data_IF_961528262812
#
_entry.id   IF_961528262812
#
_cell.length_a   1.000
_cell.length_b   1.000
_cell.length_c   1.000
_cell.angle_alpha   90.00
_cell.angle_beta   90.00
_cell.angle_gamma   90.00
#
_symmetry.space_group_name_H-M   'P 1'
#
loop_
_entity.id
_entity.type
_entity.pdbx_description
1 polymer ?
#
# COMPACT_ATOMS: atom_id res chain seq x y z
N UNK A 1 -15.25 5.00 2.21
CA UNK A 1 -15.88 4.63 3.06
C UNK A 1 -17.13 4.57 2.57
N UNK A 2 -17.59 3.00 2.33
CA UNK A 2 -19.04 2.66 1.53
C UNK A 2 -20.34 2.97 2.73
N UNK A 3 -20.17 3.02 3.78
CA UNK A 3 -21.72 3.47 4.63
C UNK A 3 -22.16 4.65 4.37
N UNK A 4 -21.47 5.98 4.14
CA UNK A 4 -21.67 7.04 3.85
C UNK A 4 -21.70 7.29 2.51
N UNK A 5 -21.63 6.74 1.06
CA UNK A 5 -22.20 7.31 -0.10
C UNK A 5 -23.15 6.38 -0.48
N UNK A 6 -24.07 5.64 0.18
CA UNK A 6 -24.96 4.66 -0.36
C UNK A 6 -26.26 4.91 0.36
N UNK A 7 -27.05 5.95 -0.45
CA UNK A 7 -28.22 5.14 0.11
C UNK A 7 -29.49 4.55 0.12
N UNK A 8 -28.75 3.43 -0.97
CA UNK A 8 -29.12 2.14 -1.29
C UNK A 8 -28.43 0.92 -0.60
N UNK A 9 -27.59 1.53 0.15
CA UNK A 9 -26.88 0.22 0.85
C UNK A 9 -26.50 -0.52 -0.21
N UNK A 10 -26.22 -1.00 -1.49
CA UNK A 10 -25.61 -2.23 -2.01
C UNK A 10 -24.24 -1.51 -2.86
N UNK A 11 -23.48 -2.28 -3.42
CA UNK A 11 -22.16 -1.80 -4.07
C UNK A 11 -23.17 -1.39 -5.66
N UNK A 12 -22.06 -0.51 -6.37
CA UNK A 12 -22.56 0.02 -7.73
C UNK A 12 -22.53 -1.24 -8.54
N UNK A 13 -22.81 -1.20 -9.54
CA UNK A 13 -22.89 -1.94 -10.77
C UNK A 13 -22.57 -1.56 -11.73
N UNK A 14 -22.48 -2.41 -13.05
CA UNK A 14 -22.10 -1.37 -14.36
C UNK A 14 -23.23 -0.30 -14.99
N UNK A 15 -24.90 -0.99 -14.70
CA UNK A 15 -25.06 -0.29 -15.09
C UNK A 15 -25.42 0.98 -14.32
N UNK A 16 -24.84 1.81 -13.10
CA UNK A 16 -24.42 2.31 -12.57
C UNK A 16 -23.51 3.31 -12.96
N UNK A 17 -22.70 2.65 -13.58
CA UNK A 17 -21.70 3.31 -14.38
C UNK A 17 -22.07 3.80 -15.76
N UNK A 18 -22.58 3.08 -16.18
CA UNK A 18 -22.89 3.03 -17.85
C UNK A 18 -24.23 4.40 -17.64
N UNK A 19 -24.60 5.05 -16.51
CA UNK A 19 -25.55 6.05 -16.74
C UNK A 19 -24.18 7.16 -16.66
N UNK A 20 -23.10 7.44 -16.37
CA UNK A 20 -22.31 8.14 -16.60
C UNK A 20 -21.64 7.89 -17.99
N UNK A 21 -21.14 6.89 -18.76
CA UNK A 21 -20.87 6.37 -19.48
C UNK A 21 -20.72 5.16 -20.22
N UNK A 22 -20.86 5.01 -21.85
CA UNK A 22 -20.85 3.96 -22.27
C UNK A 22 -20.18 3.92 -23.54
N UNK A 23 -19.74 5.19 -23.76
CA UNK A 23 -18.26 5.25 -24.47
C UNK A 23 -16.80 5.21 -24.12
N UNK A 24 -16.68 5.52 -22.55
CA UNK A 24 -15.20 5.31 -22.15
C UNK A 24 -15.41 4.41 -21.26
N UNK A 25 -14.29 3.40 -21.27
CA UNK A 25 -14.16 2.41 -19.94
C UNK A 25 -13.98 3.08 -18.89
N UNK A 26 -14.45 2.70 -17.46
CA UNK A 26 -14.93 2.82 -16.25
C UNK A 26 -14.48 2.13 -15.54
N UNK A 27 -13.46 2.39 -14.68
CA UNK A 27 -13.22 1.74 -13.40
C UNK A 27 -13.39 2.13 -12.42
N UNK A 28 -13.94 2.17 -11.12
CA UNK A 28 -13.56 2.17 -9.81
C UNK A 28 -13.18 1.24 -9.13
N UNK A 29 -12.33 1.51 -7.96
CA UNK A 29 -11.63 0.62 -7.03
C UNK A 29 -12.32 1.10 -5.83
N UNK A 30 -12.17 0.15 -4.69
CA UNK A 30 -12.80 0.72 -3.39
C UNK A 30 -11.65 1.17 -2.52
N UNK A 31 -11.63 1.82 -1.80
CA UNK A 31 -10.75 2.17 -1.08
C UNK A 31 -9.40 1.08 -0.50
N UNK A 32 -10.42 0.18 0.00
CA UNK A 32 -9.43 -1.42 0.61
C UNK A 32 -8.38 -1.65 -0.49
N UNK A 33 -8.78 -1.76 -2.07
CA UNK A 33 -7.86 -2.22 -3.02
C UNK A 33 -8.51 -3.68 -3.16
N UNK A 34 -9.40 -4.34 -2.44
CA UNK A 34 -9.57 -5.78 -2.71
C UNK A 34 -11.28 -5.69 -3.68
N UNK A 35 -11.69 -4.88 -3.63
CA UNK A 35 -12.80 -4.87 -4.90
C UNK A 35 -12.92 -3.65 -6.03
N UNK A 36 -12.99 -4.22 -7.81
CA UNK A 36 -13.02 -2.72 -8.35
C UNK A 36 -14.93 -3.19 -9.09
N UNK A 37 -15.07 -2.10 -9.14
CA UNK A 37 -16.32 -2.00 -10.63
C UNK A 37 -16.12 -1.62 -11.47
N UNK A 38 -16.45 -1.86 -12.97
CA UNK A 38 -16.46 -1.63 -14.05
C UNK A 38 -18.10 -1.65 -14.86
N UNK A 39 -17.50 -0.44 -15.88
CA UNK A 39 -18.86 -0.61 -16.66
C UNK A 39 -19.34 -1.40 -17.78
N UNK A 40 -20.20 -1.94 -18.69
CA UNK A 40 -20.09 -2.56 -20.11
C UNK A 40 -19.25 -2.14 -20.94
N UNK A 41 -18.34 -0.79 -21.04
CA UNK A 41 -17.46 -0.71 -22.14
C UNK A 41 -16.09 -1.50 -21.57
N UNK A 42 -15.90 -1.22 -20.19
CA UNK A 42 -14.35 -2.28 -19.69
C UNK A 42 -14.43 -3.61 -19.87
N UNK A 43 -15.98 -3.98 -19.47
CA UNK A 43 -16.23 -5.56 -19.64
C UNK A 43 -15.52 -5.64 -21.29
N UNK A 44 -16.75 -5.25 -21.89
CA UNK A 44 -16.39 -5.28 -23.81
C UNK A 44 -15.13 -5.74 -23.55
N UNK A 45 -13.73 -4.62 -23.18
CA UNK A 45 -12.60 -4.51 -23.77
C UNK A 45 -11.61 -5.38 -23.14
N UNK A 46 -12.17 -5.74 -21.71
CA UNK A 46 -11.81 -6.80 -20.93
C UNK A 46 -12.27 -8.45 -21.41
N UNK A 47 -13.01 -8.29 -22.93
CA UNK A 47 -13.66 -9.22 -23.46
C UNK A 47 -14.68 -10.24 -22.64
N UNK A 48 -14.45 -9.91 -20.71
CA UNK A 48 -15.45 -10.65 -19.94
C UNK A 48 -16.85 -10.35 -20.09
N UNK A 49 -17.47 -11.78 -20.55
CA UNK A 49 -19.25 -11.77 -20.66
C UNK A 49 -19.21 -13.48 -19.65
N UNK A 50 -20.60 -13.86 -20.03
CA UNK A 50 -21.11 -15.00 -19.35
C UNK A 50 -20.55 -15.99 -19.58
N UNK A 51 -19.46 -16.38 -20.62
CA UNK A 51 -18.59 -17.30 -20.52
C UNK A 51 -17.36 -17.65 -20.41
N UNK A 52 -17.09 -16.48 -19.48
CA UNK A 52 -15.96 -16.14 -18.45
C UNK A 52 -15.79 -17.16 -17.30
N UNK A 53 -14.98 -17.66 -16.81
CA UNK A 53 -14.54 -18.69 -15.97
C UNK A 53 -14.23 -17.94 -14.61
N UNK A 54 -14.92 -18.34 -13.45
CA UNK A 54 -14.04 -17.56 -12.53
C UNK A 54 -12.50 -18.17 -11.81
N UNK A 55 -11.58 -17.68 -11.49
CA UNK A 55 -10.71 -17.78 -11.54
C UNK A 55 -10.37 -18.09 -9.97
N UNK A 56 -9.32 -19.22 -9.68
CA UNK A 56 -8.68 -18.90 -8.46
C UNK A 56 -8.72 -18.08 -7.40
N UNK A 57 -8.73 -17.82 -6.54
CA UNK A 57 -8.31 -16.74 -5.07
C UNK A 57 -9.55 -15.53 -5.80
N UNK A 58 -10.23 -15.51 -7.02
CA UNK A 58 -11.31 -14.44 -6.85
C UNK A 58 -12.56 -14.89 -7.12
N UNK A 59 -12.95 -13.48 -7.70
CA UNK A 59 -14.75 -13.38 -7.97
C UNK A 59 -15.06 -12.32 -8.89
N UNK A 60 -15.65 -12.68 -9.38
CA UNK A 60 -16.80 -11.48 -10.01
C UNK A 60 -17.98 -12.07 -9.92
N UNK A 61 -18.92 -11.14 -9.31
CA UNK A 61 -20.28 -11.28 -9.45
C UNK A 61 -21.04 -11.20 -10.80
N UNK A 62 -22.03 -12.03 -10.57
CA UNK A 62 -23.54 -12.11 -11.71
C UNK A 62 -24.61 -11.42 -11.75
N UNK A 63 -25.48 -11.18 -12.77
CA UNK A 63 -26.70 -10.89 -12.51
C UNK A 63 -27.88 -11.83 -12.96
N UNK A 64 -28.48 -11.75 -12.49
CA UNK A 64 -29.99 -12.61 -12.47
C UNK A 64 -30.20 -13.73 -14.12
N UNK A 65 -29.70 -13.03 -15.30
CA UNK A 65 -29.15 -13.64 -16.56
C UNK A 65 -27.81 -14.31 -16.77
N UNK A 66 -26.94 -14.81 -15.39
CA UNK A 66 -25.56 -15.06 -15.72
C UNK A 66 -24.84 -13.59 -16.87
N UNK A 67 -24.74 -13.00 -16.27
CA UNK A 67 -23.90 -12.14 -17.30
C UNK A 67 -23.37 -11.01 -15.64
N UNK A 68 -21.95 -10.97 -16.47
CA UNK A 68 -21.07 -10.40 -15.30
C UNK A 68 -22.08 -8.94 -14.99
N UNK A 69 -21.78 -8.70 -13.29
CA UNK A 69 -22.61 -7.58 -13.07
C UNK A 69 -21.84 -5.95 -13.53
N UNK A 70 -20.24 -6.61 -13.08
CA UNK A 70 -19.07 -5.13 -13.12
C UNK A 70 -18.55 -5.54 -12.25
N UNK A 71 -18.76 -6.53 -11.00
CA UNK A 71 -17.97 -6.39 -9.92
C UNK A 71 -17.08 -7.29 -9.52
N UNK A 72 -15.62 -7.11 -9.24
CA UNK A 72 -14.99 -8.18 -9.17
C UNK A 72 -13.80 -7.81 -7.84
N UNK A 73 -13.59 -8.97 -7.23
CA UNK A 73 -12.87 -8.99 -6.08
C UNK A 73 -11.81 -9.81 -5.89
N UNK A 74 -10.50 -9.73 -4.89
CA UNK A 74 -9.58 -10.18 -5.08
C UNK A 74 -8.87 -10.46 -6.49
N UNK A 75 -8.25 -11.60 -6.77
CA UNK A 75 -7.46 -12.10 -8.06
C UNK A 75 -8.55 -11.57 -9.08
N UNK A 76 -9.71 -11.89 -8.74
CA UNK A 76 -10.55 -11.13 -10.13
C UNK A 76 -10.27 -10.03 -10.78
N UNK A 77 -9.43 -8.87 -9.54
CA UNK A 77 -9.22 -7.81 -10.73
C UNK A 77 -8.04 -7.55 -11.49
N UNK A 78 -7.51 -8.64 -11.44
CA UNK A 78 -6.08 -8.96 -12.78
C UNK A 78 -7.44 -9.31 -13.86
N UNK A 79 -8.42 -9.90 -14.03
CA UNK A 79 -8.82 -9.63 -15.35
C UNK A 79 -9.15 -8.17 -15.92
N UNK A 80 -9.41 -7.35 -14.95
CA UNK A 80 -9.67 -5.85 -15.24
C UNK A 80 -7.90 -5.32 -15.77
N UNK A 81 -7.04 -5.53 -14.70
CA UNK A 81 -6.03 -4.24 -14.64
C UNK A 81 -5.25 -4.83 -15.21
N UNK A 82 -5.06 -6.07 -16.03
CA UNK A 82 -4.07 -7.01 -16.85
C UNK A 82 -4.63 -6.11 -18.78
N UNK A 83 -5.74 -5.78 -18.66
CA UNK A 83 -6.46 -4.95 -19.69
C UNK A 83 -6.26 -3.42 -19.57
N UNK A 84 -5.97 -2.66 -18.62
CA UNK A 84 -5.75 -1.32 -18.11
C UNK A 84 -4.42 -1.27 -19.50
N UNK A 85 -4.31 -0.22 -20.07
CA UNK A 85 -3.06 0.41 -20.74
C UNK A 85 -2.00 0.64 -19.40
N UNK A 86 -0.87 0.03 -20.00
CA UNK A 86 0.53 1.15 -19.01
C UNK A 86 0.84 2.12 -19.54
N UNK A 87 0.57 2.58 -18.62
CA UNK A 87 1.47 4.27 -18.78
C UNK A 87 2.92 4.24 -19.51
N UNK A 88 3.45 4.94 -20.47
CA UNK A 88 4.58 5.21 -20.70
C UNK A 88 5.77 5.94 -19.77
N UNK A 89 6.82 6.22 -20.00
CA UNK A 89 7.43 7.09 -19.25
C UNK A 89 7.32 8.71 -19.40
N UNK A 90 6.33 8.96 -20.27
CA UNK A 90 6.16 10.29 -20.50
C UNK A 90 4.60 10.59 -19.71
N UNK A 91 4.05 9.59 -20.02
CA UNK A 91 2.42 9.55 -18.64
C UNK A 91 3.20 9.76 -17.12
N UNK A 92 3.70 8.85 -17.09
CA UNK A 92 4.42 8.79 -15.40
C UNK A 92 4.88 10.34 -15.08
N UNK A 93 5.71 10.94 -16.05
CA UNK A 93 6.36 12.10 -15.80
C UNK A 93 5.43 13.17 -15.68
N UNK A 94 3.91 13.05 -16.57
CA UNK A 94 3.16 14.00 -16.41
C UNK A 94 2.16 13.84 -15.17
N UNK A 95 2.09 12.53 -14.62
CA UNK A 95 1.57 12.33 -13.51
C UNK A 95 2.37 12.83 -12.29
N UNK A 96 3.67 12.60 -12.41
CA UNK A 96 4.27 13.15 -11.40
C UNK A 96 4.11 14.54 -11.05
N UNK A 97 4.20 15.30 -12.24
CA UNK A 97 4.20 16.79 -12.78
C UNK A 97 2.83 17.06 -11.58
N UNK A 98 1.62 16.43 -12.07
CA UNK A 98 0.91 16.78 -11.35
C UNK A 98 0.36 16.59 -10.02
N UNK A 99 0.99 15.48 -9.44
CA UNK A 99 1.15 15.36 -8.04
C UNK A 99 2.20 16.32 -7.52
N UNK A 100 3.19 16.80 -8.15
CA UNK A 100 3.82 18.19 -7.52
C UNK A 100 3.09 18.98 -7.69
N UNK A 101 2.16 19.75 -8.55
CA UNK A 101 1.54 20.56 -8.33
C UNK A 101 0.30 20.77 -7.51
N UNK A 102 -0.34 19.65 -7.36
CA UNK A 102 -1.13 19.72 -5.66
C UNK A 102 -0.26 19.85 -4.70
N UNK A 103 0.67 19.36 -4.56
CA UNK A 103 1.29 18.94 -3.46
C UNK A 103 1.70 20.65 -2.81
N UNK A 104 2.38 21.13 -3.81
CA UNK A 104 2.42 23.04 -3.78
C UNK A 104 1.42 23.31 -3.63
N UNK A 105 -0.14 22.82 -4.43
CA UNK A 105 -0.86 24.28 -3.85
C UNK A 105 -1.57 23.63 -2.15
N UNK A 106 -1.02 22.95 -1.55
CA UNK A 106 -0.96 22.73 0.29
C UNK A 106 0.27 22.96 1.00
N UNK A 107 1.88 23.99 0.16
CA UNK A 107 2.81 24.43 0.89
C UNK A 107 3.39 23.17 0.77
N UNK A 108 3.37 21.96 0.68
CA UNK A 108 4.23 20.73 0.41
C UNK A 108 5.35 20.81 -0.54
N UNK A 109 6.72 21.20 0.08
CA UNK A 109 7.96 21.14 -0.57
C UNK A 109 8.89 19.71 -0.66
N UNK A 110 8.21 18.58 0.44
CA UNK A 110 9.05 17.50 -0.02
C UNK A 110 8.27 16.37 0.79
N UNK A 111 8.21 15.39 0.09
CA UNK A 111 7.46 14.37 0.65
C UNK A 111 7.72 12.87 0.48
N UNK A 112 7.75 11.76 1.14
CA UNK A 112 8.01 10.79 0.91
C UNK A 112 6.70 9.77 -0.01
N UNK A 113 6.81 8.91 -0.54
CA UNK A 113 5.98 7.65 -1.97
C UNK A 113 6.56 6.74 -1.73
N UNK A 114 5.75 5.72 -2.64
CA UNK A 114 5.54 4.44 -2.58
C UNK A 114 5.25 3.46 -3.80
N UNK A 115 5.86 4.36 -5.04
CA UNK A 115 5.35 4.77 -6.38
C UNK A 115 5.09 3.20 -6.77
N UNK A 116 6.05 2.39 -6.91
CA UNK A 116 6.56 1.32 -7.28
C UNK A 116 6.01 0.43 -7.74
N UNK A 117 4.46 0.41 -7.14
CA UNK A 117 3.03 -0.55 -7.65
C UNK A 117 2.40 0.00 -7.66
N UNK A 118 2.08 1.58 -8.21
CA UNK A 118 1.33 2.82 -8.11
C UNK A 118 0.67 1.86 -9.33
N UNK A 119 1.41 0.98 -10.57
CA UNK A 119 1.49 1.11 -12.16
C UNK A 119 2.00 -0.47 -12.14
N UNK A 120 0.81 -1.10 -11.97
CA UNK A 120 0.70 -2.58 -12.10
C UNK A 120 1.83 -3.25 -13.76
N UNK A 121 2.56 -3.48 -13.05
CA UNK A 121 3.28 -3.93 -14.37
C UNK A 121 4.22 -3.40 -14.84
N UNK A 122 4.63 -1.96 -14.52
CA UNK A 122 5.81 -1.30 -14.95
C UNK A 122 7.28 -1.46 -14.00
N UNK A 123 8.05 -1.41 -14.55
CA UNK A 123 9.12 -1.77 -13.92
C UNK A 123 9.80 -0.40 -13.41
N UNK A 124 9.82 -0.59 -12.25
CA UNK A 124 10.69 0.30 -11.09
C UNK A 124 11.61 1.35 -11.29
N UNK A 125 12.59 0.27 -12.87
CA UNK A 125 13.22 1.50 -13.19
C UNK A 125 13.08 2.40 -13.99
N UNK A 126 11.70 2.32 -14.96
CA UNK A 126 11.05 3.51 -15.38
C UNK A 126 10.56 4.51 -14.92
N UNK A 127 9.99 4.18 -13.47
CA UNK A 127 9.69 5.00 -12.63
C UNK A 127 10.74 5.89 -11.82
N UNK A 128 12.08 4.76 -11.49
CA UNK A 128 13.24 6.19 -11.36
C UNK A 128 13.84 7.03 -12.68
N UNK A 129 13.75 6.22 -13.64
CA UNK A 129 13.50 6.98 -14.56
C UNK A 129 13.10 8.55 -15.05
N UNK A 130 12.27 8.17 -14.58
CA UNK A 130 11.14 9.68 -15.18
C UNK A 130 11.76 10.36 -13.78
N UNK A 131 11.67 9.95 -12.69
CA UNK A 131 11.93 10.79 -11.73
C UNK A 131 13.28 11.92 -11.95
N UNK A 132 14.56 10.76 -12.34
CA UNK A 132 15.83 11.73 -12.71
C UNK A 132 15.67 12.38 -14.30
N UNK A 133 14.96 12.36 -14.86
CA UNK A 133 15.34 13.30 -16.17
C UNK A 133 14.25 14.15 -15.77
N UNK A 134 12.99 14.24 -15.03
CA UNK A 134 12.65 15.43 -14.11
C UNK A 134 13.46 16.03 -13.17
N UNK A 135 13.93 15.47 -12.24
CA UNK A 135 15.12 16.30 -11.22
C UNK A 135 16.37 16.57 -12.61
N UNK A 136 16.62 16.44 -13.48
CA UNK A 136 17.74 16.98 -14.64
C UNK A 136 17.08 17.77 -15.28
N UNK A 137 15.70 17.74 -15.91
CA UNK A 137 15.46 19.03 -16.37
C UNK A 137 14.95 20.25 -15.60
N UNK A 138 15.41 20.17 -14.54
CA UNK A 138 14.88 21.19 -13.29
C UNK A 138 13.59 21.47 -12.98
N UNK A 139 12.18 20.32 -13.33
CA UNK A 139 10.85 20.39 -13.44
C UNK A 139 10.25 19.96 -11.99
N UNK A 140 11.04 19.05 -11.23
CA UNK A 140 10.54 18.58 -9.98
C UNK A 140 10.56 20.16 -8.98
N UNK A 141 9.25 19.97 -8.43
CA UNK A 141 9.02 21.77 -7.51
C UNK A 141 8.99 20.91 -5.87
N UNK A 142 8.76 19.62 -6.02
CA UNK A 142 8.87 18.63 -4.47
C UNK A 142 10.16 17.83 -4.30
N UNK A 143 10.69 17.63 -3.46
CA UNK A 143 11.96 16.83 -2.69
C UNK A 143 11.09 15.11 -2.87
N UNK A 144 11.33 14.70 -3.85
CA UNK A 144 11.04 13.15 -3.54
C UNK A 144 11.84 11.91 -2.38
N UNK A 145 11.35 11.89 -1.91
CA UNK A 145 12.03 10.17 -1.41
C UNK A 145 11.05 8.95 -1.37
N UNK A 146 11.96 7.94 -2.38
CA UNK A 146 10.72 6.87 -3.41
C UNK A 146 11.29 5.77 -2.13
N UNK A 147 10.51 5.33 -1.54
CA UNK A 147 10.36 4.06 -0.43
C UNK A 147 10.04 2.66 -1.36
N UNK A 148 11.10 2.42 -1.78
CA UNK A 148 11.04 1.16 -2.60
C UNK A 148 10.56 0.01 -2.51
N UNK A 149 9.19 -0.29 -2.75
CA UNK A 149 8.18 -1.72 -2.65
C UNK A 149 8.95 -2.34 -2.95
N UNK A 150 9.39 -3.35 -2.57
CA UNK A 150 10.08 -4.98 -3.22
C UNK A 150 9.74 -5.50 -2.45
N UNK A 151 8.43 -6.73 -2.47
CA UNK A 151 7.66 -7.74 -1.81
C UNK A 151 8.62 -9.20 -1.66
N UNK A 152 9.21 -8.61 -2.59
CA UNK A 152 10.19 -10.33 -2.89
C UNK A 152 11.60 -10.38 -2.26
N UNK A 153 12.48 -11.32 -2.20
CA UNK A 153 14.18 -11.25 -1.60
C UNK A 153 14.77 -10.97 -3.01
N UNK A 154 14.18 -11.28 -3.97
CA UNK A 154 15.32 -11.84 -5.34
C UNK A 154 15.09 -10.59 -5.94
N UNK A 155 13.92 -9.27 -5.52
CA UNK A 155 13.58 -7.86 -6.21
C UNK A 155 14.22 -6.97 -5.32
N UNK A 156 14.32 -7.23 -4.12
CA UNK A 156 15.10 -6.56 -3.37
C UNK A 156 16.72 -6.56 -3.83
N UNK A 157 17.49 -8.12 -3.49
CA UNK A 157 18.75 -7.84 -4.06
C UNK A 157 19.36 -7.53 -5.53
N UNK A 158 18.11 -8.11 -6.40
CA UNK A 158 18.42 -7.34 -7.31
C UNK A 158 18.40 -5.71 -7.39
N UNK A 159 17.44 -5.01 -6.50
CA UNK A 159 17.24 -3.46 -6.68
C UNK A 159 18.87 -3.13 -5.76
N UNK A 160 19.38 -4.13 -5.06
CA UNK A 160 20.43 -3.56 -4.21
C UNK A 160 21.74 -3.88 -5.03
N UNK A 161 22.06 -5.30 -5.95
CA UNK A 161 22.92 -5.47 -6.67
C UNK A 161 23.21 -4.12 -8.22
N UNK A 162 22.24 -3.39 -8.54
CA UNK A 162 22.09 -2.23 -9.18
C UNK A 162 22.70 -1.02 -8.28
N UNK A 163 22.88 -0.74 -7.16
CA UNK A 163 23.33 0.35 -6.72
C UNK A 163 22.57 0.90 -6.12
N UNK A 164 21.15 1.05 -6.22
CA UNK A 164 20.21 1.60 -5.60
C UNK A 164 20.04 1.27 -3.86
N UNK A 165 20.47 2.24 -2.74
CA UNK A 165 19.84 1.70 -2.02
C UNK A 165 19.47 3.53 -0.94
N UNK A 166 19.57 3.29 0.27
CA UNK A 166 19.09 4.69 0.93
C UNK A 166 19.59 5.83 0.96
N UNK A 167 19.17 6.82 0.12
CA UNK A 167 20.21 8.45 0.18
C UNK A 167 21.00 8.24 -1.52
N UNK A 168 20.88 7.35 -2.46
CA UNK A 168 21.50 7.22 -3.71
C UNK A 168 20.06 7.91 -4.42
N UNK A 169 21.23 9.14 -5.04
CA UNK A 169 20.10 9.95 -5.64
C UNK A 169 20.44 11.62 -5.33
N UNK A 170 20.16 12.59 -6.09
CA UNK A 170 20.01 13.76 -5.93
C UNK A 170 19.27 14.65 -5.35
N UNK A 171 19.15 16.29 -4.90
CA UNK A 171 18.43 17.28 -4.24
C UNK A 171 17.07 16.95 -4.37
N UNK A 172 16.86 16.15 -5.69
CA UNK A 172 15.19 16.50 -5.66
C UNK A 172 14.37 15.38 -6.03
N UNK A 173 15.39 14.22 -6.36
CA UNK A 173 14.98 12.29 -6.20
C UNK A 173 16.16 11.70 -5.02
N UNK A 174 15.87 10.87 -4.41
CA UNK A 174 15.93 9.85 -3.48
C UNK A 174 15.79 8.72 -3.65
N UNK A 175 16.08 7.50 -3.73
CA UNK A 175 15.55 5.76 -3.03
C UNK A 175 15.66 6.32 -1.50
N UNK A 176 14.92 6.31 -1.13
CA UNK A 176 14.32 5.83 0.26
C UNK A 176 14.56 4.80 1.29
N UNK A 177 14.02 4.17 2.29
CA UNK A 177 13.78 2.65 2.76
C UNK A 177 13.12 1.61 1.80
N UNK A 178 13.39 0.54 1.93
CA UNK A 178 12.19 -0.41 1.67
C UNK A 178 11.27 -0.31 2.57
N UNK A 179 10.49 -0.60 1.78
CA UNK A 179 8.84 -0.50 1.97
C UNK A 179 8.38 -1.73 2.05
N UNK A 180 7.79 -2.27 3.08
CA UNK A 180 6.50 -3.44 3.31
C UNK A 180 5.60 -3.09 3.95
N UNK A 181 4.58 -4.03 3.78
CA UNK A 181 2.98 -4.09 4.04
C UNK A 181 2.87 -5.23 4.71
N UNK A 182 3.13 -5.18 6.63
CA UNK A 182 3.62 -6.35 7.37
C UNK A 182 1.98 -6.89 7.62
N UNK A 183 0.60 -6.31 7.69
CA UNK A 183 -0.20 -6.68 8.01
C UNK A 183 -1.62 -5.80 6.94
N UNK A 184 -3.00 -5.67 7.44
CA UNK A 184 -3.60 -5.04 6.48
C UNK A 184 -4.50 -3.49 7.43
N UNK A 185 -5.78 -3.41 7.59
CA UNK A 185 -6.26 -2.20 8.11
C UNK A 185 -7.17 -2.71 9.14
N UNK A 186 -7.27 -1.53 10.19
CA UNK A 186 -8.52 -2.03 11.59
C UNK A 186 -10.13 -1.96 10.81
N UNK A 187 -10.26 -1.36 9.95
CA UNK A 187 -11.07 -0.93 9.44
C UNK A 187 -11.78 -2.29 8.73
N UNK A 188 -11.40 -2.82 8.00
CA UNK A 188 -11.07 -4.36 7.34
C UNK A 188 -11.02 -5.44 8.08
N UNK A 189 -10.83 -5.48 9.61
CA UNK A 189 -10.48 -6.52 10.28
C UNK A 189 -8.64 -7.40 9.35
N UNK A 190 -8.47 -6.95 9.30
CA UNK A 190 -7.11 -7.27 8.45
C UNK A 190 -5.65 -6.71 9.06
N UNK A 191 -5.49 -5.68 10.13
CA UNK A 191 -4.87 -5.16 11.22
C UNK A 191 -4.32 -6.43 11.75
N UNK A 192 -3.06 -7.17 11.59
CA UNK A 192 -2.83 -8.38 12.66
C UNK A 192 -2.65 -8.50 14.20
N UNK A 193 -3.19 -8.86 14.85
CA UNK A 193 -3.39 -8.52 16.48
C UNK A 193 -3.13 -9.81 16.82
N UNK A 194 -2.68 -9.56 18.58
CA UNK A 194 -2.15 -10.49 19.46
C UNK A 194 -3.37 -11.10 19.53
N UNK A 195 -4.55 -10.15 20.14
CA UNK A 195 -6.06 -10.51 20.63
C UNK A 195 -6.57 -10.46 19.26
N UNK A 196 -8.02 -11.85 19.42
CA UNK A 196 -8.90 -11.57 18.27
C UNK A 196 -9.78 -10.28 17.95
N UNK A 197 -10.66 -9.64 16.75
CA UNK A 197 -11.09 -9.02 17.10
C UNK A 197 -12.14 -8.78 18.24
N UNK A 198 -12.83 -7.74 18.87
CA UNK A 198 -13.99 -7.73 19.39
C UNK A 198 -15.06 -8.06 19.38
N UNK A 199 -15.48 -7.50 17.89
CA UNK A 199 -17.15 -7.70 17.21
C UNK A 199 -16.38 -8.92 15.95
N UNK A 200 -15.17 -9.41 16.14
CA UNK A 200 -14.85 -10.78 15.49
C UNK A 200 -14.43 -11.62 16.20
N UNK A 201 -14.63 -12.41 16.71
CA UNK A 201 -13.73 -13.56 17.65
C UNK A 201 -12.88 -14.36 16.63
N UNK A 202 -13.39 -14.55 15.40
CA UNK A 202 -12.81 -15.97 14.58
C UNK A 202 -11.52 -15.09 13.57
N UNK A 203 -11.11 -13.91 13.67
CA UNK A 203 -9.91 -13.68 13.27
C UNK A 203 -9.04 -12.60 14.16
N UNK A 204 -7.95 -12.68 13.38
CA UNK A 204 -7.16 -11.90 14.39
C UNK A 204 -6.22 -11.30 12.94
N UNK A 205 -6.91 -11.05 12.19
CA UNK A 205 -6.43 -10.08 11.23
C UNK A 205 -5.31 -10.90 9.99
N UNK A 206 -4.41 -10.02 9.39
CA UNK A 206 -3.85 -10.92 8.42
C UNK A 206 -2.35 -10.56 8.36
N UNK A 207 -1.52 -11.20 8.89
CA UNK A 207 0.23 -11.17 8.24
C UNK A 207 0.37 -11.52 7.16
N UNK A 208 1.28 -10.42 6.67
CA UNK A 208 1.66 -10.78 5.09
C UNK A 208 3.06 -11.93 4.27
N UNK A 209 3.84 -11.62 6.34
CA UNK A 209 5.03 -12.43 5.79
C UNK A 209 5.15 -13.31 7.06
N UNK A 210 5.92 -13.97 7.06
CA UNK A 210 6.27 -15.11 8.58
C UNK A 210 7.38 -14.26 9.33
N UNK A 211 7.82 -14.27 10.66
CA UNK A 211 8.85 -13.57 11.58
C UNK A 211 10.21 -14.23 10.32
N UNK A 212 10.40 -14.84 9.79
CA UNK A 212 11.64 -15.97 9.12
C UNK A 212 11.43 -14.61 8.20
N UNK A 213 10.68 -14.38 7.23
CA UNK A 213 10.65 -13.67 6.39
C UNK A 213 11.04 -12.32 6.71
N UNK A 214 10.35 -11.59 7.13
CA UNK A 214 10.44 -9.90 7.93
C UNK A 214 11.94 -10.42 8.28
N UNK A 215 12.77 -10.86 9.10
CA UNK A 215 13.86 -11.07 9.61
C UNK A 215 14.98 -11.69 8.18
N UNK A 216 14.90 -11.83 7.20
CA UNK A 216 15.88 -11.82 6.50
C UNK A 216 15.92 -10.87 5.27
N UNK A 217 14.19 -10.49 5.23
CA UNK A 217 14.23 -9.01 3.99
C UNK A 217 15.26 -7.77 4.82
N UNK A 218 14.34 -7.37 6.22
CA UNK A 218 15.39 -6.95 7.29
C UNK A 218 16.76 -6.68 7.05
N UNK A 219 17.19 -8.06 7.29
CA UNK A 219 18.56 -8.13 8.02
C UNK A 219 19.20 -7.62 6.08
N UNK A 220 19.23 -8.04 5.08
CA UNK A 220 19.13 -7.56 3.72
C UNK A 220 19.12 -6.49 3.53
N UNK A 221 18.49 -5.47 3.60
CA UNK A 221 18.28 -4.50 3.22
C UNK A 221 19.18 -3.34 4.34
N UNK A 222 18.99 -3.60 6.07
CA UNK A 222 20.41 -3.09 7.26
C UNK A 222 21.65 -2.93 6.93
N UNK A 223 21.78 -4.67 6.34
CA UNK A 223 23.38 -5.17 6.28
C UNK A 223 24.12 -4.22 4.48
N UNK A 224 22.87 -3.51 3.46
CA UNK A 224 23.20 -2.96 2.24
C UNK A 224 23.26 -1.35 2.76
N UNK A 225 22.75 -1.29 4.02
CA UNK A 225 22.78 0.88 4.64
C UNK A 225 21.37 0.71 3.49
N UNK A 226 20.66 -0.10 3.50
CA UNK A 226 19.07 -0.07 3.33
C UNK A 226 18.21 0.96 4.27
N UNK A 227 17.75 1.54 4.94
CA UNK A 227 16.63 2.16 5.86
C UNK A 227 15.28 1.01 5.48
N UNK A 228 14.83 0.67 6.63
CA UNK A 228 13.40 -0.02 6.14
C UNK A 228 12.07 0.71 6.77
N UNK A 229 11.09 0.81 5.90
CA UNK A 229 9.69 1.36 6.27
C UNK A 229 8.38 0.53 6.43
N UNK A 230 8.18 -0.14 7.53
CA UNK A 230 7.17 -1.11 7.42
C UNK A 230 6.05 -0.99 7.61
N UNK A 231 4.56 -1.43 7.02
CA UNK A 231 3.43 -0.56 7.53
C UNK A 231 3.30 -1.63 8.64
N UNK A 232 2.44 -1.68 9.93
CA UNK A 232 2.23 -2.40 10.93
C UNK A 232 1.05 -1.50 11.83
N UNK A 233 -0.09 -1.73 11.15
CA UNK A 233 -1.54 -1.32 12.22
C UNK A 233 -1.62 -2.17 13.57
N UNK A 234 -1.69 -3.43 13.22
CA UNK A 234 -1.57 -3.93 14.40
C UNK A 234 -0.65 -4.39 15.14
N UNK A 235 -0.89 -4.58 16.74
CA UNK A 235 0.09 -4.73 17.45
C UNK A 235 1.29 -5.79 17.66
N UNK A 236 0.11 -7.16 17.27
CA UNK A 236 1.41 -8.47 16.17
C UNK A 236 2.17 -8.00 15.36
N UNK A 237 1.62 -7.44 14.06
CA UNK A 237 2.34 -6.94 13.06
C UNK A 237 3.74 -6.37 13.51
N UNK A 238 3.01 -4.87 14.76
CA UNK A 238 4.42 -4.47 14.99
C UNK A 238 5.43 -5.34 16.01
N UNK A 239 4.97 -5.94 16.61
CA UNK A 239 6.23 -6.81 17.36
C UNK A 239 6.61 -8.03 16.65
N UNK A 240 6.59 -8.20 15.60
CA UNK A 240 7.06 -9.14 14.50
C UNK A 240 8.32 -7.85 13.51
N UNK A 241 7.61 -7.11 13.45
CA UNK A 241 8.73 -5.89 12.40
C UNK A 241 9.87 -5.97 13.64
N UNK A 242 9.71 -5.43 14.68
CA UNK A 242 10.35 -4.24 15.42
C UNK A 242 10.91 -5.55 16.11
N UNK A 243 11.14 -6.77 16.55
CA UNK A 243 11.61 -8.26 16.43
C UNK A 243 12.93 -8.01 15.65
N UNK A 244 12.28 -7.83 14.20
CA UNK A 244 13.17 -8.04 13.02
C UNK A 244 14.62 -7.43 12.94
N UNK A 245 13.82 -5.88 13.05
CA UNK A 245 14.62 -4.94 13.22
C UNK A 245 15.92 -5.05 14.38
N UNK A 246 15.07 -5.02 15.48
CA UNK A 246 16.04 -5.42 16.87
C UNK A 246 17.22 -6.60 16.74
N UNK A 247 16.86 -7.97 16.13
CA UNK A 247 17.85 -8.78 15.30
C UNK A 247 19.00 -8.12 14.29
N UNK A 248 17.90 -6.91 13.48
CA UNK A 248 19.11 -6.62 12.41
C UNK A 248 20.30 -5.76 13.55
N UNK A 249 19.73 -5.15 14.13
CA UNK A 249 20.37 -4.26 15.00
C UNK A 249 21.54 -4.99 15.50
N UNK A 250 21.29 -6.24 16.64
CA UNK A 250 22.35 -6.67 17.43
C UNK A 250 23.13 -7.28 16.39
N UNK A 251 23.36 -7.11 15.14
CA UNK A 251 24.20 -8.67 14.19
C UNK A 251 24.96 -7.33 14.00
N UNK A 252 25.01 -6.57 13.64
CA UNK A 252 25.25 -5.50 12.45
C UNK A 252 24.76 -4.08 13.00
N UNK A 253 25.95 -3.45 14.10
CA UNK A 253 25.80 -2.43 14.91
C UNK A 253 25.59 -0.98 13.72
N UNK A 254 24.45 -0.14 13.71
CA UNK A 254 24.47 1.06 13.12
C UNK A 254 23.48 1.97 13.80
N UNK A 255 24.54 2.92 13.39
CA UNK A 255 24.09 3.96 14.63
C UNK A 255 23.07 4.92 14.03
N UNK A 256 22.62 5.49 12.82
CA UNK A 256 21.49 6.21 12.10
C UNK A 256 21.21 5.34 11.11
N UNK A 257 20.55 4.35 11.63
CA UNK A 257 20.05 3.56 10.86
C UNK A 257 18.49 4.19 10.38
N UNK A 258 17.92 4.79 10.95
CA UNK A 258 16.45 5.07 10.73
C UNK A 258 15.16 4.21 10.35
N UNK A 259 16.20 2.94 10.67
CA UNK A 259 14.36 2.44 10.41
C UNK A 259 12.68 2.75 10.92
N UNK A 260 11.71 2.37 10.49
CA UNK A 260 11.17 2.44 11.28
C UNK A 260 9.45 1.92 10.52
N UNK A 261 8.02 2.50 11.70
CA UNK A 261 7.08 1.14 11.67
C UNK A 261 5.99 2.39 10.87
N UNK A 262 5.18 2.18 9.66
CA UNK A 262 4.50 3.16 9.04
C UNK A 262 3.14 3.36 9.65
N UNK A 263 2.39 3.96 9.88
CA UNK A 263 1.39 3.78 10.75
C UNK A 263 1.27 3.82 12.28
N UNK A 264 2.10 3.02 12.53
CA UNK A 264 2.66 2.86 14.15
C UNK A 264 1.23 2.97 14.76
N UNK A 265 -0.06 2.56 14.63
CA UNK A 265 -1.37 2.60 15.15
C UNK A 265 -1.72 2.37 16.60
N UNK A 266 -1.93 1.02 16.56
CA UNK A 266 -2.37 0.10 17.62
C UNK A 266 -0.65 -0.77 18.42
N UNK A 267 -0.53 0.40 19.71
CA UNK A 267 1.08 0.18 20.35
C UNK A 267 0.46 -0.39 22.12
N UNK A 268 1.43 -0.74 22.40
CA UNK A 268 1.68 -0.99 23.75
C UNK A 268 2.57 -0.11 24.33
N UNK A 269 2.37 -0.01 25.79
CA UNK A 269 3.75 0.72 26.03
C UNK A 269 4.97 -0.32 26.12
N UNK A 270 5.37 -1.31 26.00
CA UNK A 270 6.36 -2.33 25.73
C UNK A 270 7.11 -1.99 24.48
N UNK A 271 5.94 -2.07 23.14
CA UNK A 271 6.23 -1.48 21.97
C UNK A 271 6.76 0.21 22.33
N UNK A 272 6.46 0.84 23.00
CA UNK A 272 7.05 2.16 22.92
C UNK A 272 8.15 2.14 23.68
N UNK A 273 8.10 1.94 24.54
CA UNK A 273 9.67 1.41 25.13
C UNK A 273 10.88 0.97 24.24
N UNK A 274 10.31 -0.58 23.36
CA UNK A 274 11.39 -0.42 22.50
C UNK A 274 11.43 0.18 21.42
N UNK A 275 10.99 1.09 21.01
CA UNK A 275 10.79 2.22 19.61
C UNK A 275 11.35 3.26 20.13
N UNK A 276 11.46 3.62 21.54
CA UNK A 276 12.84 4.65 22.01
C UNK A 276 13.85 3.86 21.94
N UNK A 277 14.47 2.63 22.67
CA UNK A 277 15.55 2.11 22.97
C UNK A 277 16.11 1.45 21.96
N UNK A 278 15.41 1.45 20.96
CA UNK A 278 16.01 1.01 19.58
C UNK A 278 15.99 2.49 18.38
N UNK A 279 15.82 3.41 19.15
CA UNK A 279 16.09 4.52 18.15
C UNK A 279 15.21 4.45 17.08
N UNK A 280 14.16 4.06 16.91
CA UNK A 280 13.07 4.01 15.45
C UNK A 280 11.99 5.07 15.09
N UNK A 281 11.92 5.34 14.27
CA UNK A 281 11.21 6.05 13.76
C UNK A 281 9.25 5.47 13.87
N UNK A 282 8.73 6.34 13.93
CA UNK A 282 7.05 6.07 13.77
C UNK A 282 6.54 7.50 13.23
N UNK A 283 6.08 6.53 11.49
CA UNK A 283 5.46 7.42 10.85
C UNK A 283 4.18 7.39 10.88
N UNK A 284 3.65 8.53 11.80
CA UNK A 284 2.03 8.39 12.28
C UNK A 284 1.30 9.59 11.17
N UNK A 285 0.42 9.03 11.01
CA UNK A 285 -0.98 9.81 10.58
C UNK A 285 -2.04 10.24 11.41
N UNK A 286 -2.15 11.42 11.62
CA UNK A 286 -3.27 11.92 12.51
C UNK A 286 -4.78 11.90 12.16
N UNK A 287 -4.79 11.74 10.67
CA UNK A 287 -5.84 11.68 10.35
C UNK A 287 -6.73 10.68 10.48
N UNK A 288 -6.19 9.62 11.14
CA UNK A 288 -6.49 8.62 11.30
C UNK A 288 -7.46 8.57 12.45
N UNK A 289 -7.25 9.30 13.43
CA UNK A 289 -8.40 9.58 14.19
C UNK A 289 -9.64 10.21 14.02
N UNK A 290 -9.80 10.91 12.88
CA UNK A 290 -10.96 11.03 12.53
C UNK A 290 -11.46 9.83 11.52
N UNK A 291 -11.08 9.18 11.24
CA UNK A 291 -11.36 8.43 10.58
C UNK A 291 -11.71 6.78 11.18
N UNK A 292 -10.94 6.98 12.24
CA UNK A 292 -11.02 4.90 12.92
C UNK A 292 -11.39 5.00 14.38
N UNK A 293 -11.80 6.53 15.03
CA UNK A 293 -12.78 7.06 16.47
C UNK A 293 -13.17 6.74 16.00
N UNK A 294 -14.41 6.46 15.85
CA UNK A 294 -15.54 5.57 15.20
C UNK A 294 -16.14 4.12 15.56
N UNK A 295 -15.02 3.70 15.06
CA UNK A 295 -15.00 2.33 15.37
C UNK A 295 -13.94 1.46 15.76
N UNK A 296 -12.59 2.16 16.57
CA UNK A 296 -11.27 1.83 16.72
C UNK A 296 -12.30 0.81 18.17
N UNK A 297 -12.93 1.37 19.65
CA UNK A 297 -13.92 0.52 20.33
C UNK A 297 -14.58 -0.70 19.73
N UNK A 298 -15.26 -0.56 18.29
CA UNK A 298 -15.68 -2.21 18.09
C UNK A 298 -14.82 -3.07 17.86
N UNK A 299 -13.81 -2.94 16.85
CA UNK A 299 -12.88 -3.36 16.90
C UNK A 299 -12.01 -4.55 17.49
N UNK A 300 -11.79 -3.42 18.66
CA UNK A 300 -10.51 -3.75 19.55
C UNK A 300 -10.94 -3.67 21.41
N UNK A 301 -12.28 -3.10 21.17
CA UNK A 301 -13.20 -3.27 22.87
C UNK A 301 -11.99 -2.20 23.18
N UNK A 302 -12.92 -1.44 24.27
CA UNK A 302 -12.79 -0.45 25.16
C UNK A 302 -11.54 0.13 26.02
N UNK A 303 -10.71 -1.87 26.45
CA UNK A 303 -9.99 -0.80 27.04
C UNK A 303 -8.48 -1.19 26.29
N UNK A 304 -8.60 -1.39 24.86
CA UNK A 304 -7.45 -1.96 23.85
C UNK A 304 -7.56 -0.31 23.32
N UNK A 305 -9.10 -0.29 22.99
CA UNK A 305 -8.94 1.55 22.30
C UNK A 305 -8.03 2.85 23.31
N UNK A 306 -7.52 2.87 24.62
CA UNK A 306 -7.25 3.74 25.10
C UNK A 306 -5.56 3.74 25.30
N UNK A 307 -4.53 2.79 24.37
CA UNK A 307 -3.66 2.90 24.17
C UNK A 307 -3.14 3.19 23.20
#
# INVERSE_FOLDING_TARGET
>A
NHDYFNDVNRFPTKDDLDEISTEYPICIIRACGHVCVVNSKALELAGINKNTLQIEGGQFDIDENNEPNGIFRENALNLIYNKIPKPDKEDIKNMILKACESLNSYGVTSAQTDDFIVFPGVDYEVIISAYKELANEEKLTVKIYEQAQLAQKEELESFLSKGYTTGVGDDYFKIGPLKLLGDGSLGARTAYLNEPYSDDNSTFGICTYTQEQFDEMVEIAHKNNMQVAIHAIGDKAMDMVVNSIEKALDKYLRDNHRHGVVHCQLTTSDLLNRFRDLNLHAYVQSIFLDYDINIVEDRIGVDRAKT
#
